data_IF_466411177967
#
_entry.id   IF_466411177967
#
_cell.length_a   1.000
_cell.length_b   1.000
_cell.length_c   1.000
_cell.angle_alpha   90.00
_cell.angle_beta   90.00
_cell.angle_gamma   90.00
#
_symmetry.space_group_name_H-M   'P 1'
#
loop_
_entity.id
_entity.type
_entity.pdbx_description
1 polymer ?
#
# COMPACT_ATOMS: atom_id res chain seq x y z
N UNK A 1 0.14 7.49 -19.22
CA UNK A 1 -1.01 8.43 -18.30
C UNK A 1 -1.82 9.10 -18.29
N UNK A 2 -3.01 8.52 -19.78
CA UNK A 2 -4.37 9.11 -19.74
C UNK A 2 -5.03 8.16 -18.36
N UNK A 3 -4.60 6.80 -18.70
CA UNK A 3 -5.42 5.77 -17.68
C UNK A 3 -5.11 6.64 -16.49
N UNK A 4 -3.77 6.74 -15.57
CA UNK A 4 -3.80 7.43 -13.92
C UNK A 4 -4.15 8.93 -13.96
N UNK A 5 -4.59 9.59 -14.98
CA UNK A 5 -5.56 11.01 -14.68
C UNK A 5 -6.67 11.07 -14.81
N UNK A 6 -7.47 10.02 -15.60
CA UNK A 6 -8.80 9.62 -15.56
C UNK A 6 -9.37 8.98 -13.80
N UNK A 7 -8.02 8.20 -13.59
CA UNK A 7 -8.67 7.18 -12.69
C UNK A 7 -8.26 8.48 -11.25
N UNK A 8 -7.46 9.29 -11.34
CA UNK A 8 -7.42 10.36 -10.09
C UNK A 8 -8.37 11.16 -10.05
N UNK A 9 -8.79 11.58 -11.26
CA UNK A 9 -9.42 13.01 -11.46
C UNK A 9 -11.35 12.38 -10.67
N UNK A 10 -11.23 10.98 -11.26
CA UNK A 10 -12.74 9.78 -10.74
C UNK A 10 -12.86 9.79 -9.38
N UNK A 11 -11.65 9.62 -8.45
CA UNK A 11 -11.52 9.36 -7.39
C UNK A 11 -10.98 10.60 -6.33
N UNK A 12 -10.80 11.54 -7.01
CA UNK A 12 -10.50 12.78 -6.22
C UNK A 12 -12.10 13.47 -6.27
N UNK A 13 -12.77 12.83 -6.91
CA UNK A 13 -14.47 13.54 -6.80
C UNK A 13 -15.59 12.99 -6.26
N UNK A 14 -15.30 11.63 -5.77
CA UNK A 14 -15.90 10.85 -4.74
C UNK A 14 -15.41 11.00 -3.39
N UNK A 15 -14.47 11.00 -3.40
CA UNK A 15 -13.09 11.29 -1.50
C UNK A 15 -13.79 10.21 -0.81
N UNK A 16 -14.61 9.02 -1.71
CA UNK A 16 -14.78 7.90 -0.30
C UNK A 16 -14.11 7.11 -0.20
N UNK A 17 -13.31 6.86 -1.13
CA UNK A 17 -12.09 5.62 -0.84
C UNK A 17 -11.15 6.61 -0.02
N UNK A 18 -10.59 7.59 -0.11
CA UNK A 18 -9.46 8.37 0.46
C UNK A 18 -9.93 8.41 2.07
N UNK A 19 -11.30 9.29 2.02
CA UNK A 19 -12.21 9.20 3.54
C UNK A 19 -12.07 8.27 4.33
N UNK A 20 -13.13 6.46 3.56
CA UNK A 20 -12.80 5.54 4.34
C UNK A 20 -11.97 4.93 4.66
N UNK A 21 -10.78 4.97 3.91
CA UNK A 21 -9.28 4.27 4.07
C UNK A 21 -8.30 5.10 5.02
N UNK A 22 -9.10 5.99 5.36
CA UNK A 22 -8.41 6.69 5.96
C UNK A 22 -9.13 6.81 7.44
N UNK A 23 -10.52 7.20 7.86
CA UNK A 23 -11.25 6.89 8.89
C UNK A 23 -10.38 5.35 9.10
N UNK A 24 -10.65 4.13 8.23
CA UNK A 24 -10.39 3.00 9.21
C UNK A 24 -8.75 2.96 9.69
N UNK A 25 -7.69 3.42 8.72
CA UNK A 25 -6.29 3.18 9.50
C UNK A 25 -6.03 4.19 10.81
N UNK A 26 -7.34 5.89 10.95
CA UNK A 26 -7.08 6.01 12.23
C UNK A 26 -7.87 5.68 13.48
N UNK A 27 -8.86 4.70 12.64
CA UNK A 27 -9.10 3.57 13.92
C UNK A 27 -8.34 2.64 14.21
N UNK A 28 -7.31 2.07 13.61
CA UNK A 28 -6.30 1.07 13.65
C UNK A 28 -5.21 1.89 14.62
N UNK A 29 -4.81 2.80 14.70
CA UNK A 29 -4.02 3.71 15.35
C UNK A 29 -4.49 4.20 16.55
N UNK A 30 -6.05 4.55 16.55
CA UNK A 30 -6.65 4.92 18.20
C UNK A 30 -6.25 3.42 18.93
N UNK A 31 -6.87 2.52 18.53
CA UNK A 31 -7.07 1.11 19.05
C UNK A 31 -5.74 0.79 19.38
N UNK A 32 -4.95 0.42 18.85
CA UNK A 32 -3.72 0.60 19.26
C UNK A 32 -2.77 1.53 20.22
N UNK A 33 -3.16 2.79 20.09
CA UNK A 33 -2.75 3.53 21.25
C UNK A 33 -3.26 3.33 22.70
N UNK A 34 -4.49 2.86 22.45
CA UNK A 34 -5.18 2.75 23.61
C UNK A 34 -4.61 1.24 24.13
N UNK A 35 -4.51 0.45 23.43
CA UNK A 35 -4.02 -0.85 23.83
C UNK A 35 -2.37 -0.57 24.66
N UNK A 36 -1.58 0.22 24.29
CA UNK A 36 -0.63 0.13 24.65
C UNK A 36 -0.46 1.10 25.74
N UNK A 37 -1.36 2.02 26.01
CA UNK A 37 -1.17 3.02 26.95
C UNK A 37 -1.33 2.50 28.31
N UNK A 38 -1.61 1.02 28.53
CA UNK A 38 -1.87 0.23 29.73
C UNK A 38 -0.15 0.07 30.19
N UNK A 39 0.59 -0.09 29.33
CA UNK A 39 2.29 -0.37 29.38
C UNK A 39 3.13 0.64 28.91
N UNK A 40 3.77 1.34 29.89
CA UNK A 40 4.57 2.45 29.73
C UNK A 40 5.95 1.91 29.45
N UNK A 41 6.87 2.94 28.24
CA UNK A 41 7.65 2.08 27.79
C UNK A 41 8.22 1.26 26.89
N UNK A 42 6.74 0.68 26.35
CA UNK A 42 6.19 -0.58 25.35
C UNK A 42 5.84 0.92 23.92
N UNK A 43 5.74 1.71 24.28
CA UNK A 43 4.81 2.97 22.79
C UNK A 43 6.23 2.71 21.65
N UNK A 44 7.03 3.24 22.07
CA UNK A 44 8.40 3.56 20.98
C UNK A 44 8.88 1.99 19.89
N UNK A 45 8.76 1.17 21.01
CA UNK A 45 9.04 -0.12 20.49
C UNK A 45 8.27 -0.92 19.19
N UNK A 46 6.78 -0.43 19.87
CA UNK A 46 6.10 -1.17 19.05
C UNK A 46 5.14 -0.18 17.65
N UNK A 47 5.63 0.71 18.20
CA UNK A 47 5.26 2.10 16.95
C UNK A 47 5.43 1.75 15.50
N UNK A 48 6.62 1.26 15.25
CA UNK A 48 6.90 1.19 13.99
C UNK A 48 6.09 0.02 13.08
N UNK A 49 5.85 -1.12 13.73
CA UNK A 49 4.80 -2.28 13.89
C UNK A 49 3.40 -1.91 13.34
N UNK A 50 2.59 -0.78 14.25
CA UNK A 50 1.67 -0.79 14.44
C UNK A 50 1.63 0.34 13.03
N UNK A 51 2.46 1.17 12.58
CA UNK A 51 2.20 1.97 11.56
C UNK A 51 2.12 1.19 10.21
N UNK A 52 3.06 0.26 10.10
CA UNK A 52 2.92 -0.50 9.07
C UNK A 52 1.70 -1.75 9.30
N UNK A 53 1.36 -1.37 10.12
CA UNK A 53 -0.14 -3.02 10.24
C UNK A 53 -1.46 -1.96 9.94
N UNK A 54 -0.93 -0.75 10.31
CA UNK A 54 -2.71 0.32 9.85
C UNK A 54 -2.31 0.31 8.02
N UNK A 55 -0.82 0.60 7.74
CA UNK A 55 -0.60 0.61 6.48
C UNK A 55 -1.14 -0.43 5.68
N UNK A 56 -0.54 -1.53 5.68
CA UNK A 56 -1.30 -3.18 5.37
C UNK A 56 -2.63 -2.86 5.65
N UNK A 57 -3.41 -2.78 6.23
CA UNK A 57 -4.88 -2.90 6.31
C UNK A 57 -5.65 -1.93 5.40
N UNK A 58 -5.01 -0.31 5.63
CA UNK A 58 -5.44 0.54 4.49
C UNK A 58 -5.04 -0.23 2.88
N UNK A 59 -4.01 -0.53 2.76
CA UNK A 59 -4.30 -1.05 1.44
C UNK A 59 -4.69 -1.77 1.02
N UNK A 60 -5.24 -3.22 2.02
CA UNK A 60 -6.09 -4.24 1.47
C UNK A 60 -7.29 -3.36 1.31
N UNK A 61 -8.15 -2.69 2.11
CA UNK A 61 -9.10 -1.93 1.76
C UNK A 61 -9.14 -0.99 0.17
N UNK A 62 -8.05 -0.41 0.38
CA UNK A 62 -8.27 0.54 -1.01
C UNK A 62 -7.91 -0.97 -2.62
N UNK A 63 -7.06 -1.49 -2.19
CA UNK A 63 -7.12 -2.82 -3.20
C UNK A 63 -8.23 -3.24 -3.52
N UNK A 64 -9.13 -3.57 -2.85
CA UNK A 64 -10.73 -3.93 -2.81
C UNK A 64 -11.21 -2.90 -3.52
N UNK A 65 -11.30 -2.21 -4.00
CA UNK A 65 -11.75 -0.97 -4.58
C UNK A 65 -11.26 -0.77 -5.81
N UNK A 66 -10.10 -1.12 -5.96
CA UNK A 66 -8.74 -0.11 -7.05
C UNK A 66 -9.64 -0.37 -8.69
N UNK A 67 -9.69 -1.89 -8.64
CA UNK A 67 -10.87 -2.59 -10.29
C UNK A 67 -12.33 -3.00 -10.17
N UNK A 68 -12.41 -2.49 -9.05
CA UNK A 68 -14.41 -3.06 -8.41
C UNK A 68 -15.15 -1.78 -9.56
N UNK A 69 -14.83 -0.34 -9.37
CA UNK A 69 -15.59 0.59 -10.25
C UNK A 69 -14.99 0.43 -11.58
N UNK A 70 -14.33 0.14 -12.40
CA UNK A 70 -13.77 -0.25 -13.70
C UNK A 70 -14.58 -1.77 -14.34
N UNK A 71 -14.50 -2.75 -12.78
CA UNK A 71 -15.46 -4.06 -13.77
C UNK A 71 -16.80 -3.32 -13.93
N UNK A 72 -17.57 -2.53 -12.78
CA UNK A 72 -18.76 -2.80 -12.88
C UNK A 72 -19.45 -1.39 -13.73
N UNK A 73 -18.77 -0.78 -14.39
CA UNK A 73 -18.75 0.28 -15.73
C UNK A 73 -18.02 -0.07 -17.21
N UNK A 74 -17.67 -1.56 -16.92
CA UNK A 74 -17.46 -2.52 -18.16
C UNK A 74 -15.88 -1.52 -19.26
N UNK A 75 -15.13 -0.64 -17.71
CA UNK A 75 -14.25 0.19 -18.03
C UNK A 75 -12.78 -0.93 -18.10
N UNK A 76 -12.60 -2.00 -17.82
CA UNK A 76 -11.77 -2.86 -17.83
C UNK A 76 -11.71 -3.28 -18.81
N UNK A 77 -12.92 -4.28 -19.84
CA UNK A 77 -13.31 -4.69 -20.97
C UNK A 77 -12.76 -3.69 -22.29
N UNK A 78 -12.85 -2.57 -21.47
CA UNK A 78 -13.01 -1.35 -22.66
C UNK A 78 -11.66 -0.70 -23.03
N UNK A 79 -10.76 -1.35 -21.67
CA UNK A 79 -9.17 -0.77 -21.84
C UNK A 79 -8.64 -2.10 -22.84
N UNK A 80 -9.33 -3.34 -22.65
CA UNK A 80 -8.50 -4.26 -22.98
C UNK A 80 -8.56 -4.59 -24.42
N UNK A 81 -9.90 -3.73 -25.29
CA UNK A 81 -9.96 -4.00 -26.55
C UNK A 81 -9.59 -2.74 -27.06
N UNK A 82 -8.93 -1.82 -26.42
CA UNK A 82 -8.22 -0.59 -26.71
C UNK A 82 -6.62 -0.99 -27.00
N UNK A 83 -5.58 -0.08 -27.90
CA UNK A 83 -5.13 -0.42 -28.26
C UNK A 83 -3.50 0.03 -27.20
N UNK A 84 -3.84 -0.20 -26.39
CA UNK A 84 -2.95 -0.05 -25.21
C UNK A 84 -2.02 -1.47 -24.84
N UNK A 85 -1.11 -1.63 -24.80
CA UNK A 85 -0.13 -2.55 -24.03
C UNK A 85 -0.75 -3.27 -22.79
N UNK A 86 -1.20 -4.30 -22.18
CA UNK A 86 -1.39 -4.97 -20.93
C UNK A 86 -0.77 -4.32 -19.63
N UNK A 87 0.77 -4.18 -19.87
CA UNK A 87 1.57 -4.01 -18.86
C UNK A 87 1.34 -2.48 -18.65
N UNK A 88 1.21 -1.40 -20.03
CA UNK A 88 0.76 0.17 -19.62
C UNK A 88 -0.73 0.48 -18.61
N UNK A 89 -1.20 -0.90 -18.64
CA UNK A 89 -2.77 -0.77 -18.29
C UNK A 89 -2.21 -0.93 -16.67
N UNK A 90 -1.37 -1.92 -16.37
CA UNK A 90 -1.08 -2.61 -15.01
C UNK A 90 -0.59 -1.27 -14.49
N UNK A 91 0.99 -1.51 -14.79
CA UNK A 91 1.55 0.38 -14.35
C UNK A 91 0.75 1.64 -14.60
N UNK A 92 -0.59 1.88 -15.10
CA UNK A 92 -1.45 2.70 -14.98
C UNK A 92 -2.26 2.69 -13.60
N UNK A 93 -2.72 1.44 -13.29
CA UNK A 93 -3.31 1.39 -11.95
C UNK A 93 -2.66 1.11 -10.91
N UNK A 94 -1.49 0.41 -11.20
CA UNK A 94 -0.58 0.28 -9.71
C UNK A 94 0.08 1.85 -9.15
N UNK A 95 0.58 3.23 -10.34
CA UNK A 95 0.97 4.28 -9.97
C UNK A 95 -0.38 5.19 -9.73
N UNK A 96 -1.65 4.51 -9.86
CA UNK A 96 -2.96 5.36 -9.11
C UNK A 96 -3.44 5.25 -8.07
N UNK A 97 -3.03 3.48 -8.34
CA UNK A 97 -2.83 2.98 -6.52
C UNK A 97 -1.92 3.48 -5.89
N UNK A 98 -0.54 4.11 -5.63
CA UNK A 98 0.02 4.24 -5.63
C UNK A 98 0.18 5.90 -4.95
N UNK A 99 -0.43 7.37 -5.54
CA UNK A 99 -0.83 8.24 -5.59
C UNK A 99 -1.96 7.85 -4.40
N UNK A 100 -2.82 7.19 -4.36
CA UNK A 100 -3.77 7.18 -3.51
C UNK A 100 -3.34 7.10 -2.10
N UNK A 101 -2.56 5.56 -2.45
CA UNK A 101 -2.33 5.18 -0.70
C UNK A 101 -1.24 6.09 -0.01
N UNK A 102 -0.30 6.77 -0.58
CA UNK A 102 0.52 7.64 -0.40
C UNK A 102 -0.22 8.87 0.30
N UNK A 103 -1.52 9.12 -0.31
CA UNK A 103 -2.33 10.26 0.41
C UNK A 103 -2.96 9.99 1.39
N UNK A 104 -3.08 8.76 1.68
CA UNK A 104 -3.86 7.67 2.72
C UNK A 104 -2.78 7.99 4.03
N UNK A 105 -1.58 7.77 3.32
CA UNK A 105 -0.12 7.80 4.87
C UNK A 105 0.07 9.54 4.70
N UNK A 106 -0.37 10.13 3.89
CA UNK A 106 -0.15 11.51 4.50
C UNK A 106 -0.77 12.07 5.42
N UNK A 107 -1.54 11.39 5.86
CA UNK A 107 -3.26 12.18 6.51
C UNK A 107 -3.13 11.15 7.82
N UNK A 108 -2.43 9.81 7.38
CA UNK A 108 -2.31 8.81 8.89
C UNK A 108 -0.87 9.38 9.39
N UNK A 109 0.09 9.42 8.73
CA UNK A 109 1.68 9.96 9.37
C UNK A 109 1.14 10.97 10.56
N UNK A 110 0.48 12.24 10.39
CA UNK A 110 0.51 13.21 11.46
C UNK A 110 0.13 12.68 12.59
N UNK A 111 -1.41 12.28 12.10
CA UNK A 111 -1.88 12.41 13.49
C UNK A 111 -1.17 10.83 14.53
N UNK A 112 -0.49 9.60 13.43
CA UNK A 112 0.34 8.51 14.00
C UNK A 112 1.43 9.00 14.93
N UNK A 113 1.75 10.71 14.60
CA UNK A 113 3.05 11.17 15.22
C UNK A 113 2.50 11.84 16.71
N UNK A 114 1.32 12.21 16.49
CA UNK A 114 1.02 13.02 18.00
C UNK A 114 0.54 12.04 18.99
N UNK A 115 -0.38 10.88 18.12
CA UNK A 115 -1.14 9.85 19.42
C UNK A 115 0.11 8.90 19.86
N UNK A 116 1.40 8.54 19.15
CA UNK A 116 2.20 7.44 19.50
C UNK A 116 3.65 8.42 19.90
N UNK A 117 3.49 9.64 20.27
CA UNK A 117 4.70 10.65 20.61
C UNK A 117 5.88 10.14 19.79
N UNK A 118 5.61 10.24 18.49
CA UNK A 118 6.60 9.83 17.89
C UNK A 118 7.41 11.18 17.03
N UNK A 119 8.87 11.53 17.27
CA UNK A 119 9.07 12.78 16.62
C UNK A 119 10.17 12.69 15.43
N UNK A 120 9.82 11.23 14.68
CA UNK A 120 10.55 11.18 13.44
C UNK A 120 10.26 11.11 12.04
N UNK A 121 9.78 12.80 11.86
CA UNK A 121 9.81 12.45 10.08
C UNK A 121 10.95 12.86 9.82
N UNK A 122 11.46 11.70 9.65
CA UNK A 122 12.67 11.84 8.59
C UNK A 122 12.74 11.61 7.28
N UNK A 123 14.08 11.81 6.71
CA UNK A 123 13.77 11.59 4.70
C UNK A 123 13.93 10.00 5.05
N UNK A 124 14.85 9.44 6.01
CA UNK A 124 14.96 8.32 5.88
C UNK A 124 13.79 6.96 5.61
N UNK A 125 13.14 7.69 6.78
CA UNK A 125 11.21 6.96 6.74
C UNK A 125 10.63 7.16 5.83
N UNK A 126 10.73 8.87 5.22
CA UNK A 126 9.89 9.14 4.08
C UNK A 126 9.97 8.47 2.99
N UNK A 127 11.46 7.59 2.49
CA UNK A 127 12.12 6.56 1.98
C UNK A 127 11.21 5.21 1.63
N UNK A 128 11.18 4.60 3.25
CA UNK A 128 10.96 3.32 3.49
C UNK A 128 9.38 2.88 3.51
N UNK A 129 8.77 4.41 3.74
CA UNK A 129 7.32 4.44 3.53
C UNK A 129 7.00 4.31 1.72
N UNK A 130 7.91 5.40 1.32
CA UNK A 130 7.76 5.27 -0.36
C UNK A 130 7.93 3.93 -1.03
N UNK A 131 9.23 3.03 -0.63
CA UNK A 131 9.54 1.78 -1.34
C UNK A 131 8.48 0.85 -0.40
N UNK A 132 8.43 0.70 0.55
CA UNK A 132 6.95 -0.21 1.20
C UNK A 132 5.63 -0.20 0.36
N UNK A 133 5.31 1.01 0.05
CA UNK A 133 3.76 1.56 -0.16
C UNK A 133 3.79 0.90 -1.87
N UNK A 134 4.64 1.09 -2.49
CA UNK A 134 5.19 0.79 -3.94
C UNK A 134 5.41 -0.78 -4.07
N UNK A 135 5.90 -1.39 -2.73
CA UNK A 135 5.55 -3.03 -2.69
C UNK A 135 3.82 -2.80 -2.37
N UNK A 136 3.65 -2.65 -1.58
CA UNK A 136 2.09 -3.20 -1.82
C UNK A 136 1.25 -2.50 -2.72
N UNK A 137 1.22 -0.97 -3.54
CA UNK A 137 0.37 -1.26 -4.81
C UNK A 137 0.91 -1.87 -5.77
N UNK A 138 2.25 -2.58 -6.07
CA UNK A 138 2.23 -3.11 -6.91
C UNK A 138 1.77 -4.65 -6.95
N UNK A 139 1.86 -4.99 -6.01
CA UNK A 139 1.19 -6.88 -5.59
C UNK A 139 -0.04 -6.68 -5.31
N UNK A 140 -0.91 -5.61 -4.91
CA UNK A 140 -2.03 -5.35 -4.43
C UNK A 140 -3.02 -5.04 -5.66
N UNK A 141 -2.10 -4.20 -6.74
CA UNK A 141 -2.85 -4.21 -7.88
C UNK A 141 -3.19 -5.54 -9.03
N UNK A 142 -2.09 -6.45 -8.71
CA UNK A 142 -2.21 -7.93 -9.33
C UNK A 142 -3.10 -8.58 -8.94
N UNK A 143 -2.92 -8.72 -7.19
CA UNK A 143 -4.58 -9.31 -6.39
C UNK A 143 -5.72 -8.78 -7.07
N UNK A 144 -5.73 -7.54 -7.05
CA UNK A 144 -7.02 -6.69 -6.98
C UNK A 144 -7.80 -7.23 -8.29
N UNK A 145 -6.82 -7.18 -9.65
CA UNK A 145 -7.63 -7.60 -10.47
C UNK A 145 -7.55 -9.38 -11.11
N UNK A 146 -6.66 -10.10 -10.05
CA UNK A 146 -7.17 -11.51 -10.03
C UNK A 146 -8.64 -11.88 -9.22
N UNK A 147 -8.86 -10.82 -8.02
CA UNK A 147 -9.92 -11.05 -7.23
C UNK A 147 -11.10 -10.46 -7.78
N UNK A 148 -11.19 -9.16 -8.77
CA UNK A 148 -12.61 -8.78 -9.35
C UNK A 148 -13.03 -9.87 -10.03
N UNK A 149 -12.38 -10.65 -11.18
CA UNK A 149 -12.85 -12.24 -11.64
C UNK A 149 -13.36 -12.91 -10.54
N UNK A 150 -13.50 -12.80 -9.36
CA UNK A 150 -13.99 -14.14 -8.07
C UNK A 150 -14.85 -13.95 -7.57
N UNK A 151 -15.77 -14.48 -7.23
CA UNK A 151 -17.26 -14.52 -5.89
C UNK A 151 -16.92 -14.52 -4.77
N UNK A 152 -15.88 -14.59 -4.29
CA UNK A 152 -14.79 -14.37 -2.94
C UNK A 152 -13.98 -13.83 -2.88
N UNK A 153 -14.14 -12.29 -3.27
CA UNK A 153 -12.94 -11.20 -3.36
C UNK A 153 -12.40 -10.43 -2.38
N UNK A 154 -13.43 -10.64 -1.54
CA UNK A 154 -12.81 -10.04 0.24
C UNK A 154 -12.12 -10.87 0.83
N UNK A 155 -12.15 -12.28 0.17
CA UNK A 155 -11.17 -13.02 1.44
C UNK A 155 -9.85 -13.29 0.26
N UNK A 156 -10.01 -13.46 -0.72
CA UNK A 156 -9.13 -14.19 -1.51
C UNK A 156 -7.96 -12.79 -1.53
N UNK A 157 -8.09 -11.29 -1.50
CA UNK A 157 -7.17 -10.53 -1.63
C UNK A 157 -5.86 -10.36 -0.16
N UNK A 158 -6.90 -10.64 0.60
CA UNK A 158 -5.86 -10.29 1.81
C UNK A 158 -5.12 -11.71 1.83
N UNK A 159 -5.67 -13.00 1.92
CA UNK A 159 -5.15 -13.93 1.88
C UNK A 159 -3.96 -14.77 1.21
N UNK A 160 -4.27 -14.46 -0.32
CA UNK A 160 -2.78 -13.96 -1.14
C UNK A 160 -1.92 -13.21 -0.86
N UNK A 161 -2.42 -11.97 -0.75
CA UNK A 161 -1.71 -10.85 -0.58
C UNK A 161 -0.66 -10.47 0.58
N UNK A 162 -1.00 -11.22 1.98
CA UNK A 162 -0.47 -10.81 3.07
C UNK A 162 0.71 -11.48 2.82
N UNK A 163 0.56 -12.69 2.78
CA UNK A 163 2.11 -13.64 2.78
C UNK A 163 2.90 -13.33 1.77
N UNK A 164 2.35 -13.10 0.63
CA UNK A 164 3.60 -12.43 -0.58
C UNK A 164 4.17 -10.82 0.24
N UNK A 165 3.44 -9.87 1.12
CA UNK A 165 4.37 -9.06 1.72
C UNK A 165 4.40 -9.14 2.56
N UNK A 166 4.77 -10.32 3.49
CA UNK A 166 5.41 -10.66 4.51
C UNK A 166 6.66 -10.06 4.98
N UNK A 167 7.65 -10.19 3.53
CA UNK A 167 8.93 -9.86 3.58
C UNK A 167 9.37 -9.06 3.35
N UNK A 168 8.44 -7.63 2.43
CA UNK A 168 8.76 -6.02 2.43
C UNK A 168 8.13 -5.68 4.00
N UNK A 169 7.19 -6.08 4.78
CA UNK A 169 5.91 -5.87 5.84
C UNK A 169 7.47 -5.84 7.13
N UNK A 170 8.08 -6.82 7.36
CA UNK A 170 9.01 -7.07 8.13
C UNK A 170 10.14 -6.12 7.74
N UNK A 171 10.93 -6.19 6.80
CA UNK A 171 12.08 -5.45 6.04
C UNK A 171 11.33 -3.70 6.75
N UNK A 172 10.23 -3.83 6.29
CA UNK A 172 10.00 -1.74 6.27
C UNK A 172 9.45 -1.54 8.16
N UNK A 173 9.14 -2.29 8.54
CA UNK A 173 9.49 -2.36 10.06
C UNK A 173 10.46 -2.06 10.59
N UNK A 174 11.00 -3.18 10.49
CA UNK A 174 12.81 -3.11 10.57
C UNK A 174 13.38 -2.20 10.60
N UNK A 175 13.49 -1.30 9.13
CA UNK A 175 13.81 -0.22 8.45
C UNK A 175 13.56 1.18 9.38
N UNK A 176 12.36 0.93 9.56
CA UNK A 176 11.65 2.00 10.31
C UNK A 176 11.74 2.18 11.85
N UNK A 177 12.22 1.12 12.44
CA UNK A 177 12.73 1.27 14.01
C UNK A 177 14.03 1.79 13.79
N UNK A 178 14.98 1.49 13.43
CA UNK A 178 16.85 1.95 13.10
C UNK A 178 16.35 3.41 12.58
N UNK A 179 15.60 3.91 11.22
CA UNK A 179 15.45 5.56 11.10
C UNK A 179 15.20 6.12 12.22
N UNK A 180 14.24 6.12 13.37
CA UNK A 180 13.67 6.45 14.40
C UNK A 180 14.70 6.44 15.40
N UNK A 181 15.41 5.40 15.42
CA UNK A 181 16.93 5.31 16.50
C UNK A 181 17.74 6.10 16.35
N UNK A 182 17.92 7.02 15.11
CA UNK A 182 18.74 8.33 14.36
C UNK A 182 19.79 7.32 13.51
N UNK A 183 19.53 5.93 13.51
CA UNK A 183 21.16 5.65 12.45
C UNK A 183 20.65 6.45 11.28
N UNK A 184 22.06 6.47 10.31
CA UNK A 184 22.67 6.80 9.47
C UNK A 184 22.24 6.48 8.64
N UNK A 185 21.86 6.59 7.22
CA UNK A 185 21.77 5.86 5.91
C UNK A 185 22.75 4.49 5.94
N UNK A 186 24.00 4.13 6.38
CA UNK A 186 24.72 3.26 6.65
C UNK A 186 24.38 1.96 7.80
N UNK A 187 23.42 2.36 8.86
CA UNK A 187 22.47 1.34 9.62
C UNK A 187 21.75 0.58 9.01
N UNK A 188 21.08 1.19 7.88
CA UNK A 188 19.94 0.34 7.37
C UNK A 188 20.32 -0.81 6.00
N UNK A 189 21.42 -0.81 5.99
CA UNK A 189 22.15 -1.68 5.30
C UNK A 189 21.82 -3.15 4.94
N UNK A 190 20.52 -3.26 5.16
CA UNK A 190 20.05 -4.82 5.08
C UNK A 190 18.52 -4.92 4.20
N UNK A 191 18.15 -4.11 5.14
CA UNK A 191 16.30 -4.07 5.07
C UNK A 191 15.97 -3.24 4.18
N UNK A 192 16.40 -2.14 3.59
CA UNK A 192 16.27 -1.28 2.91
C UNK A 192 16.48 -1.64 1.29
N UNK A 193 17.43 -2.57 0.75
CA UNK A 193 17.89 -3.68 -0.08
C UNK A 193 16.81 -4.36 -0.57
N UNK A 194 16.53 -4.94 0.68
CA UNK A 194 15.62 -6.27 0.36
C UNK A 194 14.76 -5.45 -0.03
N UNK A 195 13.58 -4.43 0.54
CA UNK A 195 12.36 -3.91 -0.07
C UNK A 195 13.03 -3.77 -1.20
N UNK A 196 14.19 -2.73 -1.60
CA UNK A 196 14.73 -2.46 -2.87
C UNK A 196 14.61 -3.47 -3.69
N UNK A 197 15.02 -4.78 -3.71
CA UNK A 197 15.22 -6.24 -4.40
C UNK A 197 14.01 -6.49 -4.88
N UNK A 198 12.73 -6.40 -3.88
CA UNK A 198 11.53 -6.87 -3.68
C UNK A 198 10.65 -6.12 -5.16
N UNK A 199 10.87 -4.57 -4.64
CA UNK A 199 9.63 -4.35 -5.64
C UNK A 199 10.84 -4.01 -6.97
N UNK A 200 11.55 -4.42 -7.17
CA UNK A 200 12.44 -4.28 -8.84
C UNK A 200 11.92 -5.68 -9.24
N UNK A 201 11.98 -6.37 -8.41
CA UNK A 201 11.49 -8.25 -9.01
C UNK A 201 10.09 -8.40 -8.92
N UNK A 202 9.20 -7.49 -8.01
CA UNK A 202 7.98 -7.20 -8.20
C UNK A 202 7.03 -6.57 -9.23
N UNK A 203 7.84 -5.71 -9.56
CA UNK A 203 7.70 -4.72 -10.88
C UNK A 203 8.15 -4.91 -12.53
N UNK A 204 8.74 -6.21 -11.97
CA UNK A 204 8.69 -7.16 -13.41
C UNK A 204 8.11 -8.20 -13.51
N UNK A 205 7.33 -8.86 -12.72
CA UNK A 205 6.75 -10.65 -12.19
C UNK A 205 5.59 -9.61 -12.83
N UNK A 206 4.86 -8.95 -12.05
CA UNK A 206 3.45 -7.97 -11.47
C UNK A 206 2.87 -7.73 -13.03
N UNK A 207 3.05 -7.24 -13.78
CA UNK A 207 2.61 -7.07 -15.47
C UNK A 207 2.69 -7.98 -16.17
N UNK A 208 3.95 -9.03 -16.26
CA UNK A 208 4.31 -10.05 -17.19
C UNK A 208 2.74 -10.82 -16.20
N UNK A 209 2.88 -11.18 -14.95
CA UNK A 209 1.59 -11.67 -14.61
C UNK A 209 0.19 -11.44 -15.31
N UNK A 210 0.13 -10.06 -14.61
CA UNK A 210 -1.03 -9.78 -14.81
C UNK A 210 -1.60 -9.90 -16.64
N UNK A 211 -0.80 -9.56 -17.52
CA UNK A 211 -1.13 -9.84 -18.71
C UNK A 211 -1.64 -11.45 -19.13
N UNK A 212 -1.36 -12.40 -18.30
CA UNK A 212 -1.85 -13.83 -18.63
C UNK A 212 -3.08 -13.64 -17.81
N UNK A 213 -3.45 -13.58 -16.27
CA UNK A 213 -4.17 -13.08 -15.75
C UNK A 213 -5.60 -12.52 -16.54
N UNK A 214 -5.62 -12.21 -17.40
CA UNK A 214 -6.50 -11.05 -18.19
C UNK A 214 -6.37 -11.75 -20.08
N UNK A 215 -5.96 -12.59 -20.14
CA UNK A 215 -6.26 -13.30 -21.32
C UNK A 215 -7.21 -14.60 -21.39
N UNK A 216 -6.92 -15.07 -19.79
CA UNK A 216 -8.19 -15.96 -19.73
C UNK A 216 -9.59 -15.44 -19.04
#
# INVERSE_FOLDING_TARGET
MVIVWKDVLLELRSKDLIVSVSVFGLLVVVVFNFALNNAPGRSEELAPGILWAAFAFAAVLAMNRAFVRDQEQGGLEGLLISPVSRDAIFLGKALTSLIFMLLVEAVLLPVYAVMLDFSALSWNLMLIIFLGTLGFTVVGTLFSAMAVQTRSREIMLPVLFFPVLLPVIIAAVEASTRAVGGETFIGLGRWLPLIGVFDALFLVICPWVFSFVVEE
#
